data_IF_455978410652
#
_entry.id   IF_455978410652
#
_cell.length_a   1.000
_cell.length_b   1.000
_cell.length_c   1.000
_cell.angle_alpha   90.00
_cell.angle_beta   90.00
_cell.angle_gamma   90.00
#
_symmetry.space_group_name_H-M   'P 1'
#
loop_
_entity.id
_entity.type
_entity.pdbx_description
1 polymer ?
#
# COMPACT_ATOMS: atom_id res chain seq x y z
N UNK A 1 -22.99 -18.06 16.12
CA UNK A 1 -22.04 -17.05 15.97
C UNK A 1 -22.41 -15.83 15.18
N UNK A 2 -23.18 -14.82 15.58
CA UNK A 2 -23.93 -13.79 14.94
C UNK A 2 -22.76 -13.18 13.88
N UNK A 3 -23.05 -12.91 12.68
CA UNK A 3 -22.41 -11.74 11.44
C UNK A 3 -22.58 -10.56 12.54
N UNK A 4 -21.51 -9.74 11.79
CA UNK A 4 -21.60 -8.15 12.23
C UNK A 4 -22.63 -7.26 11.13
N UNK A 5 -22.21 -7.92 9.93
CA UNK A 5 -23.53 -7.46 9.10
C UNK A 5 -25.00 -7.72 9.10
N UNK A 6 -25.22 -9.27 9.81
CA UNK A 6 -26.52 -9.62 10.33
C UNK A 6 -26.99 -8.40 11.84
N UNK A 7 -26.13 -8.15 12.59
CA UNK A 7 -26.28 -7.28 13.36
C UNK A 7 -26.58 -5.58 13.27
N UNK A 8 -26.23 -5.44 11.92
CA UNK A 8 -26.00 -4.04 11.61
C UNK A 8 -27.39 -4.08 11.03
N UNK A 9 -27.91 -4.80 9.90
CA UNK A 9 -28.82 -4.94 9.20
C UNK A 9 -30.43 -4.69 10.45
N UNK A 10 -30.36 -5.75 11.71
CA UNK A 10 -30.94 -5.67 12.66
C UNK A 10 -31.02 -4.36 13.34
N UNK A 11 -30.18 -3.68 13.50
CA UNK A 11 -30.00 -2.51 14.40
C UNK A 11 -30.90 -1.39 12.95
N UNK A 12 -30.90 -1.59 11.79
CA UNK A 12 -31.38 -0.30 10.96
C UNK A 12 -32.90 -1.04 10.78
N UNK A 13 -33.47 -1.94 10.50
CA UNK A 13 -34.65 -2.32 11.03
C UNK A 13 -35.05 -2.19 11.74
N UNK A 14 -34.57 -1.80 13.03
CA UNK A 14 -35.41 -1.09 14.53
C UNK A 14 -35.32 0.21 14.60
N UNK A 15 -34.45 0.72 13.79
CA UNK A 15 -34.59 2.20 13.91
C UNK A 15 -35.54 2.88 12.90
N UNK A 16 -35.66 1.86 11.94
CA UNK A 16 -36.95 1.81 10.85
C UNK A 16 -38.20 2.16 12.05
N UNK A 17 -38.40 1.35 12.82
CA UNK A 17 -39.83 1.06 13.52
C UNK A 17 -39.69 1.85 14.49
N UNK A 18 -38.86 3.00 14.67
CA UNK A 18 -38.54 3.91 16.19
C UNK A 18 -39.91 5.34 15.75
N UNK A 19 -40.11 5.39 14.44
CA UNK A 19 -41.31 6.42 14.74
C UNK A 19 -42.50 6.56 14.76
N UNK A 20 -42.91 5.34 16.13
CA UNK A 20 -44.33 5.11 16.33
C UNK A 20 -44.62 6.08 17.52
N UNK A 21 -45.95 6.59 17.86
CA UNK A 21 -46.42 6.89 18.67
C UNK A 21 -46.26 6.30 19.98
N UNK A 22 -45.95 5.09 20.55
CA UNK A 22 -46.56 4.40 21.43
C UNK A 22 -45.07 4.64 22.59
N UNK A 23 -45.05 5.23 23.40
CA UNK A 23 -43.74 5.48 24.39
C UNK A 23 -42.95 4.26 24.75
N UNK A 24 -44.15 3.13 25.10
CA UNK A 24 -44.04 1.47 25.52
C UNK A 24 -42.95 1.05 24.58
N UNK A 25 -43.37 1.10 23.11
CA UNK A 25 -43.06 0.49 22.12
C UNK A 25 -41.44 1.26 21.81
N UNK A 26 -41.52 2.49 21.90
CA UNK A 26 -39.98 3.06 21.69
C UNK A 26 -39.24 2.57 22.78
N UNK A 27 -39.18 2.69 24.26
CA UNK A 27 -38.41 1.99 25.29
C UNK A 27 -38.15 0.45 25.17
N UNK A 28 -38.85 -0.57 24.60
CA UNK A 28 -38.70 -1.57 24.25
C UNK A 28 -38.11 -2.14 23.22
N UNK A 29 -38.14 -0.68 21.72
CA UNK A 29 -37.10 -0.81 21.09
C UNK A 29 -35.38 -0.08 21.35
N UNK A 30 -35.17 0.55 21.94
CA UNK A 30 -34.66 1.13 22.59
C UNK A 30 -33.33 0.20 23.51
N UNK A 31 -34.23 -0.74 23.99
CA UNK A 31 -33.37 -1.65 24.89
C UNK A 31 -33.17 -2.68 23.98
N UNK A 32 -33.61 -3.16 23.02
CA UNK A 32 -33.13 -4.02 21.90
C UNK A 32 -31.93 -3.86 21.26
N UNK A 33 -32.25 -2.63 20.82
CA UNK A 33 -30.71 -1.87 20.03
C UNK A 33 -29.78 -1.62 20.97
N UNK A 34 -29.91 -1.28 22.31
CA UNK A 34 -28.47 -1.61 23.26
C UNK A 34 -28.22 -3.28 23.49
N UNK A 35 -28.82 -3.96 23.30
CA UNK A 35 -28.62 -5.74 23.53
C UNK A 35 -28.25 -5.85 21.98
N UNK A 36 -28.42 -5.95 20.83
CA UNK A 36 -27.76 -5.38 19.98
C UNK A 36 -26.60 -4.80 19.78
N UNK A 37 -26.23 -3.62 19.94
CA UNK A 37 -25.29 -2.99 20.15
C UNK A 37 -24.12 -3.78 20.91
N UNK A 38 -24.24 -4.21 21.85
CA UNK A 38 -23.52 -5.27 23.13
C UNK A 38 -23.12 -6.15 22.12
N UNK A 39 -23.79 -6.61 21.69
CA UNK A 39 -23.21 -8.12 20.85
C UNK A 39 -22.59 -7.76 19.68
N UNK A 40 -22.69 -6.58 19.09
CA UNK A 40 -21.82 -6.33 18.38
C UNK A 40 -20.29 -5.82 18.68
N UNK A 41 -20.77 -5.15 19.52
CA UNK A 41 -19.01 -4.67 20.43
C UNK A 41 -18.32 -5.87 21.06
N UNK A 42 -18.80 -6.80 21.41
CA UNK A 42 -18.66 -8.19 22.00
C UNK A 42 -17.77 -8.66 20.90
N UNK A 43 -18.33 -8.57 19.68
CA UNK A 43 -18.12 -9.18 18.39
C UNK A 43 -17.06 -8.32 17.60
N UNK A 44 -16.86 -7.03 17.64
CA UNK A 44 -15.58 -6.53 17.43
C UNK A 44 -14.55 -6.48 18.42
N UNK A 45 -14.70 -6.43 19.37
CA UNK A 45 -13.68 -7.26 20.35
C UNK A 45 -12.81 -8.30 19.88
N UNK A 46 -13.28 -9.42 19.92
CA UNK A 46 -13.23 -10.69 19.49
C UNK A 46 -12.58 -10.75 17.49
N UNK A 47 -12.87 -10.19 16.85
CA UNK A 47 -12.02 -9.58 15.96
C UNK A 47 -11.00 -8.68 15.89
N UNK A 48 -10.69 -8.13 16.87
CA UNK A 48 -9.75 -7.09 17.55
C UNK A 48 -8.53 -8.20 17.63
N UNK A 49 -9.08 -8.73 19.23
CA UNK A 49 -7.92 -9.95 19.45
C UNK A 49 -7.77 -11.12 18.23
N UNK A 50 -8.27 -11.31 17.57
CA UNK A 50 -8.20 -12.45 16.33
C UNK A 50 -6.87 -11.57 15.35
N UNK A 51 -7.07 -10.16 15.10
CA UNK A 51 -6.18 -9.60 14.16
C UNK A 51 -5.16 -9.72 15.07
N UNK A 52 -4.84 -9.31 16.25
CA UNK A 52 -3.60 -8.72 17.20
C UNK A 52 -3.16 -10.62 17.38
N UNK A 53 -3.87 -11.63 17.27
CA UNK A 53 -2.20 -12.95 16.83
C UNK A 53 -2.41 -12.90 15.72
N UNK A 54 -3.27 -12.89 14.98
CA UNK A 54 -2.43 -13.16 13.17
C UNK A 54 -1.26 -11.85 13.28
N UNK A 55 -1.13 -11.04 13.80
CA UNK A 55 -0.45 -9.34 13.72
C UNK A 55 1.31 -10.16 14.32
N UNK A 56 0.50 -11.13 15.09
CA UNK A 56 1.62 -12.02 16.40
C UNK A 56 2.61 -12.68 15.05
N UNK A 57 1.63 -13.51 14.81
CA UNK A 57 2.20 -14.79 13.63
C UNK A 57 2.90 -13.96 12.55
N UNK A 58 2.25 -13.01 11.80
CA UNK A 58 3.35 -12.00 10.84
C UNK A 58 4.59 -11.97 11.60
N UNK A 59 4.57 -11.02 12.77
CA UNK A 59 5.96 -10.55 13.08
C UNK A 59 6.56 -12.21 13.46
N UNK A 60 6.31 -13.31 13.98
CA UNK A 60 7.04 -14.43 14.27
C UNK A 60 7.62 -14.73 12.51
N UNK A 61 6.49 -14.57 11.91
CA UNK A 61 6.77 -15.51 10.22
C UNK A 61 8.35 -14.04 9.67
N UNK A 62 8.14 -12.85 10.00
CA UNK A 62 9.03 -11.45 9.28
C UNK A 62 10.71 -12.20 9.62
N UNK A 63 10.77 -12.47 11.41
CA UNK A 63 11.67 -12.55 12.07
C UNK A 63 12.44 -14.06 11.33
N UNK A 64 11.61 -15.07 10.83
CA UNK A 64 12.00 -16.21 10.32
C UNK A 64 12.49 -15.93 8.66
N UNK A 65 11.88 -14.94 8.10
CA UNK A 65 12.20 -14.61 6.70
C UNK A 65 13.47 -13.81 6.65
N UNK A 66 13.94 -13.22 7.56
CA UNK A 66 14.81 -12.55 8.12
C UNK A 66 16.36 -13.52 8.37
N UNK A 67 16.43 -14.45 8.91
CA UNK A 67 16.77 -15.07 9.75
C UNK A 67 17.17 -16.65 8.34
N UNK A 68 16.59 -16.62 7.42
CA UNK A 68 16.63 -16.95 6.32
C UNK A 68 17.35 -16.15 4.81
N UNK A 69 17.16 -15.39 4.84
CA UNK A 69 17.55 -14.47 4.14
C UNK A 69 19.14 -14.32 4.56
N UNK A 70 19.45 -13.79 5.80
CA UNK A 70 20.77 -13.89 5.96
C UNK A 70 21.59 -15.43 5.89
N UNK A 71 20.86 -16.55 6.24
CA UNK A 71 21.08 -17.79 5.61
C UNK A 71 21.82 -17.94 4.31
N UNK A 72 20.90 -17.38 3.58
CA UNK A 72 21.13 -16.97 1.91
C UNK A 72 22.13 -16.65 1.69
N UNK A 73 22.34 -15.48 2.05
CA UNK A 73 23.62 -14.40 2.04
C UNK A 73 24.53 -15.15 2.20
N UNK A 74 24.96 -15.62 3.43
CA UNK A 74 25.92 -16.40 3.76
C UNK A 74 26.69 -17.13 3.26
N UNK A 75 25.71 -18.20 2.16
CA UNK A 75 25.60 -19.98 1.83
C UNK A 75 26.04 -18.58 0.22
N UNK A 76 25.69 -17.44 -0.25
CA UNK A 76 25.90 -17.13 -1.74
C UNK A 76 27.12 -16.72 -1.31
N UNK A 77 27.46 -15.86 -0.20
CA UNK A 77 29.20 -15.58 0.12
C UNK A 77 30.18 -16.50 -0.20
N UNK A 78 29.66 -17.97 0.08
CA UNK A 78 30.56 -19.10 0.51
C UNK A 78 30.50 -19.31 -0.98
N UNK A 79 29.70 -19.42 -1.94
CA UNK A 79 30.01 -20.16 -3.14
C UNK A 79 30.74 -18.40 -3.69
N UNK A 80 30.57 -17.31 -3.54
CA UNK A 80 31.55 -16.47 -4.47
C UNK A 80 32.57 -16.36 -3.64
N UNK A 81 33.34 -16.53 -2.39
CA UNK A 81 34.69 -16.96 -2.07
C UNK A 81 35.37 -17.94 -2.63
N UNK A 82 34.59 -19.56 -2.86
CA UNK A 82 35.28 -20.53 -3.34
C UNK A 82 35.32 -20.15 -4.71
N UNK A 83 34.51 -19.44 -5.30
CA UNK A 83 34.96 -19.81 -6.98
C UNK A 83 36.19 -18.64 -7.25
N UNK A 84 36.23 -17.09 -6.16
CA UNK A 84 37.40 -16.19 -6.09
C UNK A 84 38.86 -16.91 -5.57
N UNK A 85 38.45 -18.11 -4.72
CA UNK A 85 39.53 -18.75 -4.24
C UNK A 85 40.32 -19.77 -5.59
N UNK A 86 39.71 -20.13 -6.72
CA UNK A 86 39.67 -21.23 -7.75
C UNK A 86 39.98 -20.14 -8.35
N UNK A 87 39.56 -19.06 -9.11
CA UNK A 87 40.04 -18.10 -9.69
C UNK A 87 41.41 -17.65 -9.84
N UNK A 88 41.82 -17.55 -8.42
CA UNK A 88 43.66 -16.69 -7.93
C UNK A 88 44.15 -17.99 -8.26
N UNK A 89 43.41 -19.01 -7.86
CA UNK A 89 44.81 -20.45 -7.74
C UNK A 89 45.10 -20.58 -8.89
N UNK A 90 43.97 -20.08 -9.66
CA UNK A 90 43.76 -20.31 -11.70
C UNK A 90 44.68 -20.14 -12.33
N UNK A 91 44.88 -18.26 -11.92
CA UNK A 91 45.78 -17.07 -12.26
C UNK A 91 47.18 -16.97 -11.62
N UNK A 92 47.04 -17.62 -10.23
CA UNK A 92 48.79 -17.93 -10.03
C UNK A 92 49.42 -19.32 -10.72
N UNK A 93 48.91 -19.90 -11.19
CA UNK A 93 49.01 -21.35 -11.78
C UNK A 93 49.14 -21.27 -13.10
N UNK A 94 48.68 -19.82 -13.57
CA UNK A 94 49.13 -19.65 -15.52
C UNK A 94 48.14 -20.66 -15.96
N UNK A 95 46.79 -21.22 -15.52
CA UNK A 95 46.27 -22.65 -16.05
C UNK A 95 45.00 -21.79 -16.58
N UNK A 96 44.33 -21.42 -17.42
CA UNK A 96 43.77 -21.33 -18.59
C UNK A 96 42.11 -21.57 -18.47
N UNK A 97 42.40 -23.43 -18.92
CA UNK A 97 41.51 -24.59 -18.42
C UNK A 97 41.84 -25.69 -17.91
N UNK A 98 40.20 -26.38 -17.40
CA UNK A 98 40.52 -27.26 -16.56
C UNK A 98 39.43 -28.40 -16.92
N UNK A 99 39.97 -28.69 -18.16
CA UNK A 99 38.97 -30.13 -18.59
C UNK A 99 38.96 -31.17 -17.53
N UNK A 100 37.95 -31.45 -16.91
CA UNK A 100 37.00 -32.86 -15.99
C UNK A 100 36.30 -33.41 -17.01
N UNK A 101 35.82 -34.87 -16.74
CA UNK A 101 35.16 -35.74 -17.54
C UNK A 101 33.51 -35.39 -17.19
N UNK A 102 33.28 -34.48 -16.29
CA UNK A 102 31.89 -34.11 -15.80
C UNK A 102 31.23 -32.47 -15.94
N UNK A 103 33.01 -31.57 -16.24
CA UNK A 103 32.72 -30.53 -16.31
C UNK A 103 34.01 -29.59 -17.16
N UNK A 104 33.92 -28.85 -17.65
CA UNK A 104 35.07 -27.67 -18.36
C UNK A 104 35.00 -26.43 -17.29
N UNK A 105 35.96 -25.91 -16.32
CA UNK A 105 36.32 -24.97 -15.96
C UNK A 105 37.19 -24.22 -16.86
N UNK A 106 36.76 -23.25 -17.12
CA UNK A 106 37.59 -21.79 -17.84
C UNK A 106 37.42 -20.74 -17.46
N UNK A 107 38.65 -20.27 -17.28
CA UNK A 107 39.33 -18.51 -16.82
C UNK A 107 38.63 -17.83 -17.70
N UNK A 108 37.36 -16.91 -17.66
CA UNK A 108 37.18 -16.02 -18.76
C UNK A 108 37.55 -14.58 -18.23
N UNK A 109 38.23 -13.86 -18.97
CA UNK A 109 38.26 -12.38 -18.83
C UNK A 109 37.43 -11.81 -18.23
N UNK A 110 37.76 -11.06 -17.07
CA UNK A 110 36.06 -10.30 -17.49
C UNK A 110 35.83 -9.37 -18.17
N UNK A 111 34.56 -9.09 -18.60
CA UNK A 111 33.88 -7.76 -19.38
C UNK A 111 34.59 -6.53 -18.85
N UNK A 112 35.20 -5.63 -19.78
CA UNK A 112 35.68 -4.13 -19.48
C UNK A 112 34.34 -3.57 -19.34
N UNK A 113 34.24 -2.84 -18.10
CA UNK A 113 32.86 -2.24 -17.60
C UNK A 113 33.09 -0.87 -17.84
N UNK A 114 32.70 0.43 -18.54
CA UNK A 114 32.72 1.61 -18.36
C UNK A 114 32.23 2.03 -17.13
N UNK A 115 33.20 2.38 -16.27
CA UNK A 115 33.18 3.17 -14.80
C UNK A 115 33.19 4.94 -15.36
N UNK A 116 32.05 5.70 -15.00
CA UNK A 116 32.24 6.69 -15.27
C UNK A 116 32.27 7.71 -14.04
N UNK A 117 33.70 8.27 -13.94
CA UNK A 117 34.75 8.31 -12.84
C UNK A 117 33.83 10.16 -12.44
N UNK A 118 33.34 11.07 -13.84
CA UNK A 118 32.79 11.86 -13.33
C UNK A 118 31.77 12.14 -14.84
N UNK A 119 30.62 11.99 -14.30
CA UNK A 119 29.31 12.62 -15.10
C UNK A 119 28.94 13.53 -15.99
N UNK A 120 29.62 14.70 -15.02
CA UNK A 120 29.62 15.86 -15.61
C UNK A 120 31.00 16.29 -17.19
N UNK A 121 31.48 15.47 -16.93
CA UNK A 121 32.55 15.65 -18.38
C UNK A 121 32.75 14.37 -19.38
N UNK A 122 31.25 13.99 -19.28
CA UNK A 122 30.95 13.04 -20.53
C UNK A 122 30.57 13.75 -21.57
N UNK A 123 31.27 13.79 -22.64
CA UNK A 123 30.92 14.38 -23.94
C UNK A 123 29.17 13.78 -24.12
N UNK A 124 27.98 15.56 -24.25
CA UNK A 124 27.20 15.48 -24.42
C UNK A 124 26.39 14.12 -25.65
N UNK A 125 27.33 13.74 -26.97
CA UNK A 125 27.07 12.25 -27.49
C UNK A 125 26.60 11.37 -27.14
N UNK A 126 27.11 11.10 -25.15
CA UNK A 126 26.66 9.97 -24.70
C UNK A 126 26.35 9.78 -23.21
N UNK A 127 25.93 11.14 -23.79
CA UNK A 127 24.57 11.33 -22.22
C UNK A 127 22.87 11.16 -22.69
N UNK A 128 22.54 10.91 -21.64
CA UNK A 128 20.57 10.56 -21.87
C UNK A 128 20.01 11.39 -21.03
N UNK A 129 19.40 12.76 -21.43
CA UNK A 129 18.68 13.77 -20.88
C UNK A 129 17.50 12.46 -20.28
N UNK A 130 17.36 12.46 -19.26
CA UNK A 130 15.78 11.39 -18.70
C UNK A 130 15.32 12.80 -17.44
N UNK A 131 14.28 13.36 -18.28
CA UNK A 131 13.86 14.05 -17.57
C UNK A 131 12.56 13.67 -17.35
N UNK A 132 12.54 13.40 -15.57
CA UNK A 132 10.81 12.86 -15.05
C UNK A 132 10.13 14.08 -14.59
N UNK A 133 9.19 14.04 -15.85
CA UNK A 133 7.95 15.26 -15.05
C UNK A 133 7.08 14.76 -14.65
N UNK A 134 6.97 14.40 -13.05
CA UNK A 134 5.88 13.94 -12.30
C UNK A 134 4.82 14.95 -12.25
N UNK A 135 3.43 14.35 -12.03
CA UNK A 135 2.43 15.07 -11.94
C UNK A 135 2.25 15.13 -9.98
N UNK A 136 2.51 16.23 -9.50
CA UNK A 136 2.05 16.43 -8.41
C UNK A 136 0.99 16.28 -7.75
N UNK A 137 0.55 15.03 -7.05
CA UNK A 137 -0.99 14.78 -6.70
C UNK A 137 -1.46 15.47 -5.47
N UNK A 138 -0.70 15.82 -4.84
CA UNK A 138 -1.06 16.69 -3.75
C UNK A 138 -1.57 18.01 -4.04
N UNK A 139 -1.08 18.73 -5.03
CA UNK A 139 -1.18 19.90 -5.83
C UNK A 139 -2.21 19.82 -6.61
N UNK A 140 -2.23 18.77 -7.03
CA UNK A 140 -4.15 18.70 -8.10
C UNK A 140 -5.23 18.28 -7.21
N UNK A 141 -4.78 17.25 -5.86
CA UNK A 141 -5.78 17.24 -4.68
C UNK A 141 -6.48 18.53 -4.08
N UNK A 142 -5.52 19.05 -4.00
CA UNK A 142 -5.68 20.77 -3.58
C UNK A 142 -6.58 21.54 -4.38
N UNK A 143 -6.13 21.37 -5.79
CA UNK A 143 -6.92 22.25 -6.58
C UNK A 143 -8.81 22.06 -6.90
N UNK A 144 -8.56 20.58 -6.44
CA UNK A 144 -9.84 20.12 -6.94
C UNK A 144 -10.33 19.52 -5.98
N UNK A 145 -9.98 19.72 -4.75
CA UNK A 145 -10.93 19.81 -3.42
C UNK A 145 -11.45 21.35 -3.42
N UNK A 146 -10.84 22.18 -3.48
CA UNK A 146 -11.16 23.77 -3.55
C UNK A 146 -12.44 24.26 -4.54
N UNK A 147 -12.21 23.34 -6.03
CA UNK A 147 -12.96 23.74 -7.02
C UNK A 147 -14.24 22.59 -6.81
N UNK A 148 -14.28 21.90 -5.64
CA UNK A 148 -15.55 20.55 -5.45
C UNK A 148 -16.35 21.87 -4.04
N UNK A 149 -15.58 22.41 -3.68
CA UNK A 149 -15.87 23.19 -2.36
C UNK A 149 -16.69 24.57 -3.18
N UNK A 150 -16.17 24.85 -3.92
CA UNK A 150 -16.34 26.38 -4.94
C UNK A 150 -17.87 26.31 -5.71
N UNK A 151 -17.88 25.05 -6.18
CA UNK A 151 -18.72 24.32 -6.93
C UNK A 151 -19.72 23.87 -5.79
N UNK A 152 -20.00 23.42 -4.82
CA UNK A 152 -21.21 23.34 -4.09
C UNK A 152 -21.11 24.17 -3.26
N UNK A 153 -20.69 25.72 -3.07
CA UNK A 153 -21.23 27.06 -2.79
C UNK A 153 -22.38 27.64 -3.28
N UNK A 154 -21.66 27.40 -4.99
CA UNK A 154 -22.15 28.10 -6.45
C UNK A 154 -23.60 27.43 -6.15
N UNK A 155 -23.51 26.20 -5.89
CA UNK A 155 -24.95 25.44 -6.30
C UNK A 155 -25.63 25.60 -4.98
N UNK A 156 -25.25 25.69 -3.88
CA UNK A 156 -26.46 26.08 -2.71
C UNK A 156 -26.93 27.64 -2.95
N UNK A 157 -26.16 28.48 -3.49
CA UNK A 157 -26.31 30.12 -3.94
C UNK A 157 -27.51 29.87 -5.10
N UNK A 158 -27.55 28.94 -5.90
CA UNK A 158 -28.46 28.78 -6.68
C UNK A 158 -29.61 28.30 -6.67
N UNK A 159 -29.69 27.01 -5.49
CA UNK A 159 -30.60 26.81 -4.46
C UNK A 159 -31.96 28.07 -3.93
N UNK A 160 -31.10 28.55 -3.71
CA UNK A 160 -31.32 30.22 -3.24
C UNK A 160 -31.78 31.01 -3.82
N UNK A 161 -31.82 31.13 -5.05
CA UNK A 161 -32.61 31.69 -6.71
C UNK A 161 -31.65 33.13 -6.80
N UNK A 162 -30.12 32.74 -6.41
CA UNK A 162 -29.70 33.98 -7.47
C UNK A 162 -28.88 32.74 -8.79
N UNK A 163 -28.62 33.81 -9.46
CA UNK A 163 -28.45 33.46 -11.03
C UNK A 163 -27.19 33.52 -11.13
N UNK A 164 -26.20 32.69 -11.20
CA UNK A 164 -24.71 32.28 -10.22
C UNK A 164 -24.19 31.39 -11.41
N UNK A 165 -25.06 30.77 -12.10
CA UNK A 165 -24.62 29.07 -12.85
C UNK A 165 -22.99 29.73 -13.71
N UNK A 166 -22.67 30.71 -14.13
CA UNK A 166 -21.49 31.52 -14.83
C UNK A 166 -20.64 30.96 -13.35
N UNK A 167 -20.40 30.81 -12.06
CA UNK A 167 -19.24 30.56 -11.43
C UNK A 167 -18.92 29.49 -11.09
N UNK A 168 -19.61 28.33 -11.79
CA UNK A 168 -19.25 27.03 -11.70
C UNK A 168 -17.85 26.31 -12.63
N UNK A 169 -17.20 25.91 -11.81
CA UNK A 169 -16.12 25.33 -12.43
C UNK A 169 -16.03 24.24 -12.87
N UNK A 170 -16.23 24.08 -14.32
CA UNK A 170 -15.95 22.93 -15.49
C UNK A 170 -15.08 21.85 -14.49
N UNK A 171 -15.52 20.31 -14.12
CA UNK A 171 -14.65 19.25 -13.16
C UNK A 171 -13.65 19.34 -14.67
N UNK A 172 -12.17 18.78 -14.69
CA UNK A 172 -11.50 18.56 -15.40
C UNK A 172 -11.39 17.55 -15.54
N UNK A 173 -11.20 17.36 -16.71
CA UNK A 173 -11.43 15.70 -17.93
C UNK A 173 -10.05 14.81 -17.28
N UNK A 174 -9.05 15.56 -17.24
CA UNK A 174 -7.77 14.69 -16.74
C UNK A 174 -7.65 14.21 -14.98
N UNK A 175 -7.97 14.83 -14.17
CA UNK A 175 -8.60 14.63 -12.89
C UNK A 175 -9.56 14.94 -12.12
N UNK A 176 -9.66 13.42 -11.15
CA UNK A 176 -11.24 13.10 -10.01
C UNK A 176 -10.78 13.16 -8.75
N UNK A 177 -11.63 13.06 -7.90
CA UNK A 177 -11.92 12.86 -6.26
C UNK A 177 -12.74 11.94 -6.26
N UNK A 178 -11.85 10.54 -6.09
CA UNK A 178 -12.55 9.64 -5.65
C UNK A 178 -12.95 9.38 -3.86
N UNK A 179 -13.73 8.68 -3.54
CA UNK A 179 -13.67 8.76 -1.87
C UNK A 179 -13.97 7.56 -1.66
N UNK A 180 -12.19 6.95 -1.38
CA UNK A 180 -11.66 5.71 -0.77
C UNK A 180 -12.75 4.86 0.25
N UNK A 181 -12.32 4.01 0.55
CA UNK A 181 -12.93 3.24 1.55
C UNK A 181 -12.65 3.90 3.37
N UNK A 182 -13.74 3.43 3.99
CA UNK A 182 -13.52 4.19 5.05
C UNK A 182 -12.07 3.11 5.66
N UNK A 183 -11.57 3.84 6.70
CA UNK A 183 -10.29 2.50 6.86
C UNK A 183 -10.58 2.88 8.53
N UNK A 184 -10.37 1.39 9.26
CA UNK A 184 -10.48 0.95 10.44
C UNK A 184 -9.05 1.73 11.45
N UNK A 185 -9.04 2.74 12.45
CA UNK A 185 -8.14 2.77 13.50
C UNK A 185 -8.35 2.35 14.58
N UNK A 186 -7.44 1.53 15.29
CA UNK A 186 -7.29 0.88 16.49
C UNK A 186 -6.08 1.47 17.14
N UNK A 187 -6.51 1.74 18.26
CA UNK A 187 -5.34 2.65 19.00
C UNK A 187 -5.13 1.59 20.00
#
# INVERSE_FOLDING_TARGET
MTQLYKLTGQMAELAAMCDTDDEGLKQAIQDTMAGIQGEFEDKADSIVMLRRNIEGDIGAITAEIDRLTELKRIKTNSVVQMTDYLRRNMEAADMKTIKRPLFTISLAIGKEKVIVDNEQAVPDELTSVVTKIAPDKNAIAAKLKANREHNESVRKRMAAGEDCEHELIPEPTWAHLERGESSIRIK
#
